data_IF_351078989192
#
_entry.id   IF_351078989192
#
_cell.length_a   1.000
_cell.length_b   1.000
_cell.length_c   1.000
_cell.angle_alpha   90.00
_cell.angle_beta   90.00
_cell.angle_gamma   90.00
#
_symmetry.space_group_name_H-M   'P 1'
#
loop_
_entity.id
_entity.type
_entity.pdbx_description
1 polymer ?
#
# COMPACT_ATOMS: atom_id res chain seq x y z
N UNK A 1 14.44 -3.55 -7.14
CA UNK A 1 14.46 -2.23 -6.24
C UNK A 1 13.61 -1.17 -6.30
N UNK A 2 12.91 -0.74 -5.44
CA UNK A 2 11.82 0.16 -5.21
C UNK A 2 12.18 1.59 -5.92
N UNK A 3 11.78 2.16 -6.39
CA UNK A 3 12.22 3.17 -7.09
C UNK A 3 11.68 4.36 -5.71
N UNK A 4 12.77 5.66 -6.02
CA UNK A 4 12.53 6.53 -4.69
C UNK A 4 10.69 6.83 -4.62
N UNK A 5 10.08 7.38 -5.65
CA UNK A 5 8.87 7.26 -6.06
C UNK A 5 7.90 6.24 -5.38
N UNK A 6 8.07 5.22 -5.43
CA UNK A 6 7.38 3.83 -4.75
C UNK A 6 7.52 4.16 -3.38
N UNK A 7 8.67 4.41 -3.09
CA UNK A 7 9.35 4.25 -1.45
C UNK A 7 8.42 5.47 -0.84
N UNK A 8 8.29 5.98 -1.39
CA UNK A 8 7.35 7.50 -0.98
C UNK A 8 6.18 7.18 -0.51
N UNK A 9 5.60 6.86 -1.86
CA UNK A 9 4.57 6.25 -1.61
C UNK A 9 3.76 5.05 -0.86
N UNK A 10 4.94 4.16 -0.41
CA UNK A 10 4.63 3.15 0.40
C UNK A 10 4.47 3.70 1.70
N UNK A 11 4.86 4.86 2.00
CA UNK A 11 5.35 6.02 3.45
C UNK A 11 4.25 6.39 3.63
N UNK A 12 3.54 7.01 2.81
CA UNK A 12 2.09 7.44 2.15
C UNK A 12 1.29 6.51 3.01
N UNK A 13 1.07 5.42 2.21
CA UNK A 13 0.23 4.39 2.26
C UNK A 13 0.09 4.36 3.70
N UNK A 14 1.61 3.40 4.55
CA UNK A 14 1.26 2.88 5.68
C UNK A 14 0.52 4.45 6.72
N UNK A 15 0.76 5.70 7.02
CA UNK A 15 0.77 6.53 6.99
C UNK A 15 -0.59 6.84 7.29
N UNK A 16 -1.63 6.57 5.94
CA UNK A 16 -3.19 6.52 5.73
C UNK A 16 -3.40 5.19 6.81
N UNK A 17 -2.79 3.88 6.51
CA UNK A 17 -3.36 2.83 7.32
C UNK A 17 -3.21 2.80 8.81
N UNK A 18 -2.54 3.43 9.32
CA UNK A 18 -2.07 3.67 10.74
C UNK A 18 -3.57 4.18 11.36
N UNK A 19 -5.02 4.46 10.40
CA UNK A 19 -6.10 4.64 11.00
C UNK A 19 -7.46 3.68 10.42
N UNK A 20 -6.84 2.76 9.66
CA UNK A 20 -7.34 1.04 9.58
C UNK A 20 -8.06 0.87 10.78
N UNK A 21 -9.47 0.26 10.91
CA UNK A 21 -9.79 -0.64 12.29
C UNK A 21 -10.00 -2.00 11.88
N UNK A 22 -9.94 -2.56 10.65
CA UNK A 22 -10.13 -4.16 10.61
C UNK A 22 -8.26 -4.26 9.89
N UNK A 23 -7.83 -5.61 10.41
CA UNK A 23 -6.67 -5.91 9.60
C UNK A 23 -5.95 -5.88 8.26
N UNK A 24 -5.09 -5.47 7.60
CA UNK A 24 -5.24 -5.09 6.10
C UNK A 24 -3.69 -5.75 5.94
N UNK A 25 -3.50 -6.34 4.60
CA UNK A 25 -2.50 -7.19 4.20
C UNK A 25 -2.07 -6.03 3.02
N UNK A 26 -0.63 -5.66 2.82
CA UNK A 26 0.24 -5.61 1.30
C UNK A 26 -0.05 -7.01 0.87
N UNK A 27 -0.05 -6.73 -0.40
CA UNK A 27 -0.50 -8.28 -1.52
C UNK A 27 0.74 -8.06 -2.84
N UNK A 28 0.28 -8.90 -3.65
CA UNK A 28 0.97 -8.45 -5.35
C UNK A 28 2.48 -8.13 -4.78
N UNK A 29 3.00 -7.53 -5.83
CA UNK A 29 4.65 -7.34 -5.74
C UNK A 29 5.37 -6.24 -4.82
N UNK A 30 4.71 -5.93 -4.01
CA UNK A 30 4.94 -5.43 -2.78
C UNK A 30 5.45 -6.34 -1.77
N UNK A 31 4.37 -7.22 -1.36
CA UNK A 31 4.44 -8.16 -0.65
C UNK A 31 5.84 -9.33 -0.65
N UNK A 32 6.08 -9.42 -1.62
CA UNK A 32 7.55 -10.20 -2.51
C UNK A 32 8.74 -9.56 -2.05
N UNK A 33 8.28 -8.31 -2.45
CA UNK A 33 9.59 -7.34 -1.95
C UNK A 33 9.82 -7.49 -0.30
N UNK A 34 8.48 -7.16 0.05
CA UNK A 34 9.27 -7.46 1.75
C UNK A 34 9.25 -8.33 2.38
N UNK A 35 9.12 -9.79 1.84
CA UNK A 35 9.34 -10.94 2.15
C UNK A 35 10.87 -11.28 1.66
N UNK A 36 11.64 -10.19 0.96
CA UNK A 36 13.02 -10.27 0.44
C UNK A 36 13.06 -10.93 -1.18
N UNK A 37 12.04 -11.49 -1.62
CA UNK A 37 11.88 -12.12 -2.78
C UNK A 37 12.21 -10.91 -3.64
N UNK A 38 13.38 -11.32 -4.71
CA UNK A 38 13.78 -10.37 -5.70
C UNK A 38 12.92 -10.19 -6.64
N UNK A 39 12.68 -8.85 -6.88
CA UNK A 39 11.81 -8.36 -8.14
C UNK A 39 12.58 -7.43 -9.20
N UNK A 40 12.44 -7.51 -10.36
CA UNK A 40 13.39 -6.76 -11.34
C UNK A 40 12.91 -4.87 -11.11
N UNK A 41 10.86 -4.94 -11.12
CA UNK A 41 10.70 -3.71 -10.79
C UNK A 41 9.14 -4.07 -10.09
N UNK A 42 9.55 -2.86 -9.14
CA UNK A 42 8.09 -2.59 -8.56
C UNK A 42 7.13 -1.22 -8.96
N UNK A 43 6.26 -1.49 -9.98
CA UNK A 43 5.66 -0.59 -10.75
C UNK A 43 4.40 0.33 -9.62
N UNK A 44 3.71 -0.74 -8.84
CA UNK A 44 2.75 -0.10 -8.24
C UNK A 44 2.52 -0.74 -6.70
N UNK A 45 1.74 -0.69 -5.86
CA UNK A 45 1.64 -1.10 -4.37
C UNK A 45 -0.02 -1.34 -4.58
N UNK A 46 0.71 -3.05 -4.32
CA UNK A 46 -1.52 -3.36 -3.48
C UNK A 46 -1.36 -3.75 -2.06
N UNK A 47 -2.83 -3.38 -1.76
CA UNK A 47 -2.84 -3.37 -0.04
C UNK A 47 -4.99 -4.18 0.00
N UNK A 48 -5.13 -5.10 0.83
CA UNK A 48 -6.00 -5.50 0.87
C UNK A 48 -6.68 -5.09 2.55
N UNK A 49 -7.73 -5.03 2.08
CA UNK A 49 -8.53 -3.79 3.32
C UNK A 49 -9.98 -4.18 3.47
N UNK A 50 -10.39 -3.97 4.54
CA UNK A 50 -12.49 -3.78 4.70
C UNK A 50 -12.74 -3.08 3.46
N UNK A 51 -13.99 -3.21 3.59
CA UNK A 51 -14.85 -2.05 2.70
C UNK A 51 -14.80 -0.47 3.40
N UNK A 52 -14.90 -0.69 4.53
CA UNK A 52 -15.00 0.73 5.37
C UNK A 52 -14.01 1.19 5.37
N UNK A 53 -12.55 0.18 5.82
CA UNK A 53 -11.44 0.80 5.77
C UNK A 53 -10.85 1.77 4.24
N UNK A 54 -11.30 0.69 3.28
CA UNK A 54 -11.03 1.55 2.03
C UNK A 54 -11.54 3.22 1.74
N UNK A 55 -13.20 2.69 1.98
CA UNK A 55 -13.81 4.20 1.82
C UNK A 55 -12.98 5.38 2.57
N UNK A 56 -12.60 4.97 3.44
CA UNK A 56 -11.84 5.75 4.92
C UNK A 56 -10.45 6.25 3.87
N UNK A 57 -9.69 5.23 3.24
CA UNK A 57 -8.24 5.15 2.56
C UNK A 57 -8.43 6.25 1.45
N UNK A 58 -9.35 6.69 0.47
CA UNK A 58 -9.68 7.30 -0.64
C UNK A 58 -9.91 8.38 -0.21
N UNK A 59 -10.85 8.56 0.83
CA UNK A 59 -10.33 10.11 1.05
C UNK A 59 -9.32 10.56 2.29
N UNK A 60 -8.70 9.84 2.90
CA UNK A 60 -7.26 10.32 3.45
C UNK A 60 -6.42 10.55 2.61
N UNK A 61 -5.86 9.71 1.02
CA UNK A 61 -5.02 10.03 0.30
C UNK A 61 -5.72 10.77 -0.69
N UNK A 62 -7.39 10.98 -1.06
CA UNK A 62 -7.28 11.95 -1.94
C UNK A 62 -7.37 11.62 -3.28
N UNK A 63 -7.88 10.36 -3.37
CA UNK A 63 -7.94 9.16 -4.25
C UNK A 63 -9.15 9.24 -4.48
N UNK A 64 -9.24 9.95 -5.47
CA UNK A 64 -10.95 9.99 -6.69
C UNK A 64 -11.18 8.56 -7.32
N UNK A 65 -11.92 7.88 -7.00
CA UNK A 65 -12.55 7.03 -8.49
C UNK A 65 -13.19 7.40 -9.23
#
# INVERSE_FOLDING_TARGET
MMGSDLTDSLAQLIGALQGARDDWWLIGGAAFLAHGVPMQTLKDIDVLVSFEDACGLLQRLDLNT
#
